data_IF_827163623502
#
_entry.id   IF_827163623502
#
_cell.length_a   1.000
_cell.length_b   1.000
_cell.length_c   1.000
_cell.angle_alpha   90.00
_cell.angle_beta   90.00
_cell.angle_gamma   90.00
#
_symmetry.space_group_name_H-M   'P 1'
#
loop_
_entity.id
_entity.type
_entity.pdbx_description
1 polymer ?
#
# COMPACT_ATOMS: atom_id res chain seq x y z
N UNK A 1 -15.05 19.44 5.93
CA UNK A 1 -15.61 20.16 4.48
C UNK A 1 -14.90 21.05 4.29
N UNK A 2 -14.07 20.92 2.87
CA UNK A 2 -13.24 22.25 2.33
C UNK A 2 -14.44 22.49 1.59
N UNK A 3 -14.27 24.24 1.48
CA UNK A 3 -14.79 25.01 0.32
C UNK A 3 -14.26 24.67 -0.76
N UNK A 4 -15.36 24.65 -2.00
CA UNK A 4 -14.89 24.55 -2.97
C UNK A 4 -14.22 25.97 -3.86
N UNK A 5 -13.29 25.49 -4.28
CA UNK A 5 -12.79 26.58 -5.43
C UNK A 5 -13.06 27.05 -5.95
N UNK A 6 -13.23 28.39 -6.47
CA UNK A 6 -14.05 28.82 -7.25
C UNK A 6 -13.42 28.70 -8.90
N UNK A 7 -13.77 28.09 -9.85
CA UNK A 7 -13.13 27.99 -11.46
C UNK A 7 -13.86 28.85 -12.10
N UNK A 8 -13.10 28.98 -13.19
CA UNK A 8 -13.65 30.22 -14.54
C UNK A 8 -14.43 29.13 -15.54
N UNK A 9 -14.81 29.98 -16.81
CA UNK A 9 -15.89 29.43 -17.57
C UNK A 9 -14.94 28.29 -18.38
N UNK A 10 -13.79 28.21 -18.27
CA UNK A 10 -12.93 26.87 -18.78
C UNK A 10 -12.48 26.31 -17.62
N UNK A 11 -13.14 25.94 -16.49
CA UNK A 11 -12.66 25.14 -15.34
C UNK A 11 -11.45 25.22 -14.81
N UNK A 12 -10.64 26.46 -15.19
CA UNK A 12 -9.44 26.33 -14.20
C UNK A 12 -9.90 27.43 -12.47
N UNK A 13 -8.71 26.97 -11.81
CA UNK A 13 -8.79 27.79 -10.74
C UNK A 13 -8.65 29.49 -11.31
N UNK A 14 -9.80 30.16 -10.72
CA UNK A 14 -9.67 31.56 -10.15
C UNK A 14 -8.63 31.97 -9.51
N UNK A 15 -8.16 31.64 -8.42
CA UNK A 15 -6.97 31.98 -7.56
C UNK A 15 -5.97 30.65 -7.29
N UNK A 16 -4.66 30.53 -8.46
CA UNK A 16 -4.05 29.39 -8.80
C UNK A 16 -3.01 29.22 -7.27
N UNK A 17 -2.93 30.03 -6.77
CA UNK A 17 -2.37 29.90 -5.54
C UNK A 17 -3.22 28.85 -4.56
N UNK A 18 -4.55 28.30 -4.53
CA UNK A 18 -5.65 27.67 -3.65
C UNK A 18 -5.46 26.24 -4.63
N UNK A 19 -4.55 26.05 -5.58
CA UNK A 19 -4.18 24.86 -5.79
C UNK A 19 -2.86 24.04 -5.72
N UNK A 20 -2.81 22.90 -5.45
CA UNK A 20 -1.22 22.27 -5.78
C UNK A 20 -1.07 21.13 -6.86
N UNK A 21 -0.36 21.30 -7.29
CA UNK A 21 0.03 19.92 -8.42
C UNK A 21 0.50 18.92 -7.69
N UNK A 22 -0.56 17.80 -8.02
CA UNK A 22 -0.30 16.15 -7.42
C UNK A 22 1.06 15.72 -8.52
N UNK A 23 2.47 15.61 -8.11
CA UNK A 23 3.37 14.44 -8.94
C UNK A 23 3.35 13.12 -8.64
N UNK A 24 2.11 12.26 -9.40
CA UNK A 24 1.82 10.69 -8.71
C UNK A 24 2.87 9.62 -9.52
N UNK A 25 4.23 10.17 -9.86
CA UNK A 25 4.85 9.20 -9.81
C UNK A 25 4.43 8.06 -10.68
N UNK A 26 4.63 6.95 -10.29
CA UNK A 26 4.30 5.25 -10.77
C UNK A 26 2.72 5.01 -10.24
N UNK A 27 2.12 5.58 -9.61
CA UNK A 27 0.51 5.92 -9.50
C UNK A 27 -0.03 5.87 -10.70
N UNK A 28 0.48 7.39 -11.93
CA UNK A 28 0.32 8.04 -13.40
C UNK A 28 -0.38 6.73 -13.84
N UNK A 29 -0.15 5.20 -13.92
CA UNK A 29 -0.72 3.94 -14.00
C UNK A 29 -1.99 3.92 -13.54
N UNK A 30 -2.66 4.10 -12.70
CA UNK A 30 -4.13 4.18 -12.25
C UNK A 30 -4.72 5.38 -13.84
N UNK A 31 -4.00 6.20 -14.19
CA UNK A 31 -4.90 6.38 -15.90
C UNK A 31 -4.53 5.59 -17.05
N UNK A 32 -4.11 4.73 -16.84
CA UNK A 32 -4.09 3.55 -17.75
C UNK A 32 -5.84 3.04 -17.94
N UNK A 33 -5.96 2.58 -19.16
CA UNK A 33 -7.21 1.63 -19.60
C UNK A 33 -7.60 0.82 -18.29
N UNK A 34 -8.27 0.16 -17.73
CA UNK A 34 -9.23 -0.65 -16.42
C UNK A 34 -8.72 -1.84 -16.84
N UNK A 35 -8.40 -2.72 -17.92
CA UNK A 35 -7.86 -4.26 -18.31
C UNK A 35 -6.40 -3.55 -17.72
N UNK A 36 -5.82 -2.87 -17.82
CA UNK A 36 -4.64 -2.72 -17.26
C UNK A 36 -4.16 -3.53 -16.22
N UNK A 37 -5.00 -3.28 -15.14
CA UNK A 37 -4.98 -3.21 -13.44
C UNK A 37 -6.15 -4.95 -13.36
N UNK A 38 -6.82 -4.81 -14.33
CA UNK A 38 -8.03 -5.99 -14.46
C UNK A 38 -6.98 -7.46 -14.49
N UNK A 39 -5.85 -6.97 -15.54
CA UNK A 39 -4.74 -7.95 -15.98
C UNK A 39 -3.65 -8.41 -14.61
N UNK A 40 -3.32 -7.27 -14.02
CA UNK A 40 -2.55 -7.67 -12.63
C UNK A 40 -3.10 -8.35 -11.75
N UNK A 41 -4.64 -7.87 -11.28
CA UNK A 41 -5.59 -8.36 -10.59
C UNK A 41 -5.47 -10.09 -10.96
N UNK A 42 -5.72 -10.72 -12.18
CA UNK A 42 -6.16 -12.20 -12.49
C UNK A 42 -4.64 -12.71 -12.06
N UNK A 43 -3.54 -11.79 -12.27
CA UNK A 43 -2.05 -12.84 -11.97
C UNK A 43 -2.31 -13.10 -10.05
N UNK A 44 -2.42 -12.07 -9.16
CA UNK A 44 -2.74 -12.09 -8.22
C UNK A 44 -3.52 -13.45 -7.76
N UNK A 45 -5.21 -13.34 -8.44
CA UNK A 45 -6.42 -14.17 -8.01
C UNK A 45 -5.38 -15.74 -8.24
N UNK A 46 -5.26 -15.87 -9.47
CA UNK A 46 -4.31 -17.36 -9.50
C UNK A 46 -3.24 -17.60 -8.42
N UNK A 47 -2.38 -17.04 -7.53
CA UNK A 47 -1.68 -16.46 -6.89
C UNK A 47 -1.97 -16.95 -5.11
N UNK A 48 -3.56 -16.29 -5.29
CA UNK A 48 -4.26 -16.58 -3.80
C UNK A 48 -4.87 -17.78 -4.07
N UNK A 49 -5.63 -18.29 -5.15
CA UNK A 49 -6.43 -19.57 -5.34
C UNK A 49 -5.31 -20.29 -5.61
N UNK A 50 -3.96 -20.88 -5.65
CA UNK A 50 -3.01 -21.21 -5.45
C UNK A 50 -2.40 -22.04 -4.04
N UNK A 51 -2.84 -20.39 -3.10
CA UNK A 51 -2.06 -20.75 -1.75
C UNK A 51 -2.07 -21.51 -0.92
N UNK A 52 -0.92 -22.22 -0.30
CA UNK A 52 -1.70 -23.40 0.71
C UNK A 52 -0.96 -22.16 2.50
N UNK A 53 -0.66 -21.21 2.13
CA UNK A 53 -0.74 -20.35 3.29
C UNK A 53 -0.39 -19.12 3.09
N UNK A 54 -0.97 -17.36 3.91
CA UNK A 54 -0.74 -15.95 3.62
C UNK A 54 0.12 -15.88 4.84
N UNK A 55 0.66 -14.40 4.64
CA UNK A 55 1.45 -14.22 5.40
C UNK A 55 1.67 -12.94 5.15
N UNK A 56 2.55 -11.95 5.93
CA UNK A 56 3.04 -10.49 5.80
C UNK A 56 4.41 -10.45 5.71
N UNK A 57 5.31 -9.76 5.11
CA UNK A 57 6.35 -9.28 5.22
C UNK A 57 6.20 -7.86 6.39
N UNK A 58 7.67 -7.77 7.08
CA UNK A 58 7.86 -6.99 7.40
C UNK A 58 7.50 -5.45 7.18
N UNK A 59 6.83 -5.04 6.22
CA UNK A 59 6.21 -3.92 5.69
C UNK A 59 4.72 -4.35 5.54
N UNK A 60 4.49 -5.16 5.56
CA UNK A 60 3.22 -6.13 5.75
C UNK A 60 2.55 -6.37 4.26
N UNK A 61 3.36 -6.33 3.31
CA UNK A 61 2.66 -7.01 2.37
C UNK A 61 2.86 -8.09 2.13
N UNK A 62 1.73 -9.04 1.13
CA UNK A 62 1.48 -9.99 1.39
C UNK A 62 2.49 -11.15 0.84
N UNK A 63 2.65 -11.98 1.41
CA UNK A 63 3.69 -13.48 1.10
C UNK A 63 2.68 -14.27 1.08
N UNK A 64 2.70 -15.47 -0.40
CA UNK A 64 1.75 -16.53 -0.42
C UNK A 64 2.62 -17.78 -0.36
N UNK A 65 2.76 -19.25 0.25
CA UNK A 65 3.50 -20.48 -0.07
C UNK A 65 2.43 -20.65 -1.02
N UNK A 66 3.15 -20.79 -2.09
CA UNK A 66 2.44 -21.77 -3.47
C UNK A 66 3.55 -22.93 -3.79
N UNK A 67 2.93 -24.16 -4.08
CA UNK A 67 3.76 -25.31 -4.16
C UNK A 67 5.30 -25.19 -2.79
N UNK A 68 5.24 -24.86 -1.97
CA UNK A 68 6.12 -24.68 -0.97
C UNK A 68 7.24 -23.64 -0.73
N UNK A 69 7.15 -22.58 -1.99
CA UNK A 69 7.62 -20.95 -1.99
C UNK A 69 6.67 -20.49 -1.79
N UNK A 70 7.72 -19.31 -0.91
CA UNK A 70 7.07 -18.04 -1.07
C UNK A 70 7.19 -17.03 -2.39
N UNK A 71 6.15 -16.69 -2.16
CA UNK A 71 5.94 -15.64 -3.20
C UNK A 71 5.37 -14.03 -2.61
N UNK A 72 6.12 -13.23 -2.51
CA UNK A 72 5.61 -11.76 -2.37
C UNK A 72 5.07 -11.15 -3.19
N UNK A 73 3.86 -10.55 -3.40
CA UNK A 73 3.57 -9.72 -4.18
C UNK A 73 4.68 -8.12 -4.44
N UNK A 74 5.48 -8.34 -4.88
CA UNK A 74 6.11 -7.01 -4.92
C UNK A 74 6.49 -6.11 -5.99
N UNK A 75 5.03 -6.29 -6.91
CA UNK A 75 4.91 -5.67 -7.91
C UNK A 75 4.15 -4.66 -7.62
N UNK A 76 4.47 -3.24 -8.11
CA UNK A 76 3.73 -1.91 -8.02
C UNK A 76 1.70 -1.63 -8.45
N UNK A 77 2.78 -2.74 -9.79
CA UNK A 77 0.60 -2.73 -10.67
C UNK A 77 -0.13 -3.95 -9.85
N UNK A 78 0.64 -5.01 -9.39
CA UNK A 78 -0.43 -5.98 -8.53
C UNK A 78 -0.93 -5.20 -7.29
N UNK A 79 0.31 -4.80 -6.37
CA UNK A 79 -0.19 -4.30 -5.63
C UNK A 79 -1.52 -2.67 -5.82
N UNK A 80 -1.03 -2.32 -7.03
CA UNK A 80 -2.16 -1.26 -7.19
C UNK A 80 -3.61 -1.92 -7.31
N UNK A 81 -3.71 -2.97 -7.80
CA UNK A 81 -4.96 -3.65 -8.70
C UNK A 81 -5.57 -4.66 -7.84
N UNK A 82 -5.17 -4.70 -6.72
CA UNK A 82 -5.80 -5.32 -5.21
C UNK A 82 -5.83 -4.36 -4.63
N UNK A 83 -5.48 -3.14 -4.09
CA UNK A 83 -5.99 -1.62 -3.63
C UNK A 83 -7.16 -0.96 -4.28
N UNK A 84 -7.20 -1.01 -5.43
CA UNK A 84 -7.95 -0.97 -6.42
C UNK A 84 -9.71 -1.69 -5.69
N UNK A 85 -9.06 -3.11 -6.19
CA UNK A 85 -10.47 -4.09 -5.88
C UNK A 85 -11.17 -3.88 -4.56
N UNK A 86 -9.92 -4.20 -3.83
CA UNK A 86 -10.40 -4.08 -2.13
C UNK A 86 -11.44 -2.50 -2.01
N UNK A 87 -10.86 -1.95 -2.62
CA UNK A 87 -11.03 -0.61 -1.83
C UNK A 87 -12.56 -0.21 -2.35
N UNK A 88 -12.27 -0.66 -3.68
CA UNK A 88 -13.99 -0.44 -4.47
C UNK A 88 -15.11 -1.35 -4.52
N UNK A 89 -14.56 -2.53 -3.63
CA UNK A 89 -15.75 -3.46 -3.68
C UNK A 89 -15.92 -4.08 -1.89
N UNK A 90 -14.82 -4.11 -1.18
CA UNK A 90 -14.71 -4.59 -0.02
C UNK A 90 -14.07 -6.04 0.14
N UNK A 91 -13.78 -6.58 -1.22
CA UNK A 91 -13.55 -7.86 -1.61
C UNK A 91 -12.15 -8.07 -2.73
N UNK A 92 -12.11 -8.95 -2.66
CA UNK A 92 -10.91 -9.41 -4.21
C UNK A 92 -11.81 -10.01 -4.54
N UNK A 93 -12.66 -9.64 -5.91
CA UNK A 93 -13.44 -10.67 -6.93
C UNK A 93 -12.85 -11.47 -7.32
N UNK A 94 -13.59 -12.35 -7.34
CA UNK A 94 -12.98 -14.05 -7.64
C UNK A 94 -11.96 -14.92 -6.76
N UNK A 95 -11.68 -14.20 -5.28
CA UNK A 95 -11.21 -14.91 -4.70
C UNK A 95 -12.85 -15.41 -4.00
N UNK A 96 -13.01 -16.28 -3.23
CA UNK A 96 -13.58 -17.08 -2.53
C UNK A 96 -13.53 -17.44 -0.66
N UNK A 97 -12.09 -17.68 -0.85
CA UNK A 97 -11.40 -18.27 0.70
C UNK A 97 -9.95 -18.15 0.32
N UNK A 98 -9.05 -17.82 1.34
CA UNK A 98 -8.00 -17.52 1.48
C UNK A 98 -7.41 -18.60 2.91
N UNK A 99 -6.23 -18.96 2.65
CA UNK A 99 -5.68 -19.89 3.96
C UNK A 99 -5.43 -19.01 5.10
N UNK A 100 -6.23 -19.85 6.45
CA UNK A 100 -6.60 -19.44 7.42
C UNK A 100 -7.55 -18.44 7.54
N UNK A 101 -7.41 -17.11 8.61
CA UNK A 101 -8.36 -16.30 9.06
C UNK A 101 -8.11 -14.81 9.21
N UNK A 102 -6.81 -14.71 8.97
CA UNK A 102 -5.82 -13.86 8.94
C UNK A 102 -6.38 -12.52 8.26
N UNK A 103 -6.52 -12.83 6.83
CA UNK A 103 -7.04 -11.95 5.67
C UNK A 103 -8.60 -12.09 5.26
N UNK A 104 -9.40 -13.22 6.16
CA UNK A 104 -11.05 -13.32 5.60
C UNK A 104 -11.69 -11.76 5.53
N UNK A 105 -11.14 -10.37 5.89
CA UNK A 105 -11.71 -9.18 5.57
C UNK A 105 -11.31 -8.82 4.14
N UNK A 106 -10.72 -9.88 3.35
CA UNK A 106 -10.05 -9.53 2.13
C UNK A 106 -11.11 -10.05 0.51
N UNK A 107 -12.08 -10.82 1.63
CA UNK A 107 -12.89 -11.68 0.52
C UNK A 107 -14.51 -11.93 1.41
N UNK A 108 -15.03 -10.78 2.22
CA UNK A 108 -15.89 -10.57 2.95
C UNK A 108 -17.06 -9.62 2.17
N UNK A 109 -16.93 -8.79 1.87
CA UNK A 109 -17.52 -8.05 0.84
C UNK A 109 -17.78 -6.78 1.61
N UNK A 110 -17.65 -6.40 2.66
CA UNK A 110 -16.97 -5.40 3.80
C UNK A 110 -15.99 -4.22 3.68
N UNK A 111 -16.47 -2.76 3.26
CA UNK A 111 -14.96 -2.25 3.63
C UNK A 111 -14.81 -1.80 5.41
N UNK A 112 -13.90 -2.13 6.37
CA UNK A 112 -13.96 -1.87 7.52
C UNK A 112 -12.46 -1.92 7.88
N UNK A 113 -12.16 -1.22 8.67
CA UNK A 113 -10.78 -0.86 9.33
C UNK A 113 -9.80 -1.84 8.76
N UNK A 114 -10.18 -2.79 8.72
CA UNK A 114 -9.21 -4.31 8.47
C UNK A 114 -8.70 -4.23 7.22
N UNK A 115 -9.23 -3.76 6.54
CA UNK A 115 -9.28 -3.51 4.73
C UNK A 115 -8.26 -2.17 4.79
N UNK A 116 -9.08 -0.85 5.40
CA UNK A 116 -8.26 0.41 5.26
C UNK A 116 -6.75 -0.11 5.90
N UNK A 117 -6.54 -0.69 6.81
CA UNK A 117 -4.78 -1.64 7.43
C UNK A 117 -4.06 -2.05 6.51
N UNK A 118 -4.79 -3.05 5.53
CA UNK A 118 -4.22 -4.00 4.61
C UNK A 118 -3.96 -2.84 3.35
N UNK A 119 -5.13 -2.46 2.90
CA UNK A 119 -4.67 -1.64 1.79
C UNK A 119 -4.16 -0.57 1.86
N UNK A 120 -3.68 0.19 3.10
CA UNK A 120 -2.43 1.45 3.22
C UNK A 120 -1.40 0.87 2.60
N UNK A 121 -1.32 -0.67 2.76
CA UNK A 121 -0.04 -1.28 2.26
C UNK A 121 0.26 -1.47 1.38
N UNK A 122 -0.62 -1.90 0.46
CA UNK A 122 -0.80 -2.34 -1.37
C UNK A 122 -0.79 -1.06 -1.39
N UNK A 123 -1.10 0.42 -1.56
CA UNK A 123 -1.23 1.68 -2.01
C UNK A 123 0.81 1.71 -1.76
N UNK A 124 0.94 1.52 -0.34
CA UNK A 124 2.46 2.31 -0.04
C UNK A 124 3.38 0.94 -0.79
N UNK A 125 3.19 -0.19 -1.34
CA UNK A 125 4.22 -0.76 -2.11
C UNK A 125 3.96 -0.40 -3.64
N UNK A 126 2.59 0.12 -3.85
CA UNK A 126 2.18 0.69 -5.42
C UNK A 126 3.26 2.14 -5.63
N UNK A 127 3.16 2.78 -4.89
CA UNK A 127 4.15 4.22 -4.85
C UNK A 127 5.36 4.47 -5.07
N UNK A 128 5.29 5.42 -5.40
CA UNK A 128 7.39 5.68 -5.66
C UNK A 128 8.61 5.51 -4.53
N UNK A 129 9.22 4.85 -4.95
CA UNK A 129 10.12 4.95 -3.76
C UNK A 129 11.10 6.06 -2.75
N UNK A 130 10.36 7.16 -3.51
CA UNK A 130 11.43 8.50 -3.07
C UNK A 130 10.53 9.80 -2.92
N UNK A 131 10.17 10.55 -2.45
CA UNK A 131 9.33 11.76 -2.03
C UNK A 131 8.48 10.99 -0.77
N UNK A 132 7.55 12.26 -0.75
CA UNK A 132 6.94 11.86 0.63
C UNK A 132 5.01 11.96 -0.44
N UNK A 133 4.44 10.56 0.67
CA UNK A 133 3.19 10.14 -0.20
C UNK A 133 2.37 11.06 0.82
N UNK A 134 1.40 11.99 0.17
CA UNK A 134 0.26 12.76 0.81
C UNK A 134 -0.98 12.25 0.61
N UNK A 135 -2.07 13.08 1.72
CA UNK A 135 -3.68 13.01 1.74
C UNK A 135 -3.64 13.31 0.20
N UNK A 136 -3.28 14.66 -0.22
CA UNK A 136 -3.87 14.86 -1.90
C UNK A 136 -3.43 13.80 -2.61
N UNK A 137 -2.43 13.78 -2.82
CA UNK A 137 -1.87 11.88 -3.77
C UNK A 137 -2.85 10.88 -3.57
N UNK A 138 -3.24 10.55 -2.38
CA UNK A 138 -4.75 9.29 -2.42
C UNK A 138 -5.91 9.72 -2.26
N UNK A 139 -5.95 10.74 -1.98
CA UNK A 139 -7.55 11.36 -2.40
C UNK A 139 -7.83 11.38 -3.88
N UNK A 140 -6.42 11.98 -4.49
CA UNK A 140 -6.32 12.30 -5.75
C UNK A 140 -6.64 10.36 -7.12
N UNK A 141 -5.86 9.83 -6.22
CA UNK A 141 -5.43 8.48 -6.90
C UNK A 141 -6.78 7.21 -6.40
N UNK A 142 -7.39 7.68 -5.33
CA UNK A 142 -8.85 7.23 -5.40
C UNK A 142 -9.91 7.49 -6.27
N UNK A 143 -10.04 9.10 -6.50
CA UNK A 143 -10.96 9.58 -7.45
C UNK A 143 -10.66 9.23 -9.42
N UNK A 144 -9.71 9.01 -9.03
CA UNK A 144 -9.04 8.43 -10.84
C UNK A 144 -9.68 6.57 -10.51
N UNK A 145 -9.15 6.42 -10.27
CA UNK A 145 -9.55 4.32 -9.94
C UNK A 145 -10.92 4.26 -9.69
N UNK A 146 -11.56 5.75 -9.68
CA UNK A 146 -13.08 5.61 -8.98
C UNK A 146 -13.40 4.89 -7.99
N UNK A 147 -12.73 4.75 -6.95
CA UNK A 147 -12.74 4.22 -5.80
C UNK A 147 -13.88 4.76 -4.93
N UNK A 148 -14.61 4.46 -4.56
CA UNK A 148 -16.01 5.09 -3.76
C UNK A 148 -16.08 6.78 -4.06
N UNK A 149 -16.48 6.83 -5.23
CA UNK A 149 -16.43 8.02 -5.76
C UNK A 149 -17.96 8.61 -5.96
N UNK A 150 -18.33 9.82 -5.16
CA UNK A 150 -19.47 10.66 -5.12
C UNK A 150 -19.63 11.96 -6.42
N UNK A 151 -20.29 12.29 -7.00
CA UNK A 151 -20.30 13.66 -7.95
C UNK A 151 -21.03 14.63 -7.16
N UNK A 152 -20.62 15.89 -6.76
CA UNK A 152 -21.34 16.95 -6.73
C UNK A 152 -21.37 18.18 -8.00
N UNK A 153 -22.05 18.27 -8.40
CA UNK A 153 -21.97 19.30 -9.43
C UNK A 153 -20.77 18.62 -10.82
N UNK A 154 -20.23 19.67 -10.80
CA UNK A 154 -18.80 19.11 -11.92
C UNK A 154 -17.75 18.13 -11.59
N UNK A 155 -17.77 17.84 -9.68
CA UNK A 155 -16.68 17.83 -9.03
C UNK A 155 -16.70 16.30 -8.75
N UNK A 156 -15.82 15.49 -9.32
CA UNK A 156 -15.60 13.98 -8.64
C UNK A 156 -14.74 14.43 -7.32
N UNK A 157 -15.50 12.85 -6.43
CA UNK A 157 -14.20 12.91 -5.43
C UNK A 157 -14.30 11.59 -4.49
N UNK A 158 -13.16 10.99 -3.70
CA UNK A 158 -13.54 9.78 -3.42
C UNK A 158 -14.22 10.21 -1.64
N UNK A 159 -15.30 9.33 -1.25
CA UNK A 159 -15.81 9.59 -0.09
C UNK A 159 -15.90 8.61 0.77
N UNK A 160 -14.34 8.19 0.66
CA UNK A 160 -14.09 7.20 2.30
C UNK A 160 -14.44 7.27 3.03
N UNK A 161 -14.83 6.79 4.24
CA UNK A 161 -14.93 6.59 5.67
C UNK A 161 -13.82 6.43 6.42
N UNK A 162 -13.14 7.27 6.96
CA UNK A 162 -11.74 6.70 7.44
C UNK A 162 -12.02 6.63 9.73
N UNK A 163 -12.90 7.14 9.45
CA UNK A 163 -13.58 7.56 11.05
C UNK A 163 -13.45 6.11 12.31
N UNK A 164 -13.37 5.05 11.40
CA UNK A 164 -12.99 3.75 12.27
C UNK A 164 -11.66 3.31 12.23
N UNK A 165 -10.67 4.24 11.26
CA UNK A 165 -9.50 3.78 11.35
C UNK A 165 -8.69 4.66 12.38
N UNK A 166 -7.58 3.99 12.93
CA UNK A 166 -6.94 4.19 14.16
C UNK A 166 -5.04 3.68 13.66
N UNK A 167 -4.52 4.48 13.30
CA UNK A 167 -2.72 4.44 13.37
C UNK A 167 -2.28 4.97 14.05
N UNK A 168 -1.50 3.60 15.17
CA UNK A 168 0.13 4.01 15.75
C UNK A 168 1.23 3.14 15.33
N UNK A 169 2.06 3.91 14.40
CA UNK A 169 3.58 3.48 14.57
C UNK A 169 4.21 2.82 15.46
N UNK A 170 3.83 2.83 16.62
CA UNK A 170 4.75 2.27 17.86
C UNK A 170 4.00 0.99 17.62
N UNK A 171 2.81 0.45 17.97
CA UNK A 171 1.89 -0.74 17.92
C UNK A 171 2.40 -1.29 16.33
N UNK A 172 2.49 -1.04 15.16
CA UNK A 172 2.47 -1.46 14.12
C UNK A 172 3.96 -1.90 13.91
N UNK A 173 4.54 -1.30 14.16
CA UNK A 173 6.42 -1.21 14.15
C UNK A 173 7.52 -1.79 15.40
N UNK A 174 7.01 -1.44 16.85
CA UNK A 174 7.23 -1.36 17.70
C UNK A 174 8.04 -2.85 17.90
N UNK A 175 7.76 -4.08 17.37
CA UNK A 175 8.04 -5.50 17.65
C UNK A 175 8.91 -6.18 16.67
N UNK A 176 8.69 -4.96 15.27
CA UNK A 176 9.24 -5.77 14.40
C UNK A 176 10.73 -5.56 13.38
N UNK A 177 11.24 -6.47 13.34
CA UNK A 177 12.38 -6.46 13.21
C UNK A 177 12.80 -7.35 11.41
N UNK A 178 13.96 -7.33 10.79
CA UNK A 178 14.19 -7.53 9.85
C UNK A 178 15.89 -7.85 9.68
N UNK A 179 16.17 -9.24 8.60
CA UNK A 179 17.08 -9.12 8.37
C UNK A 179 17.80 -8.12 7.10
N UNK A 180 18.89 -7.22 7.10
CA UNK A 180 19.37 -6.89 6.16
C UNK A 180 21.04 -6.69 5.93
N UNK A 181 21.46 -6.45 5.06
CA UNK A 181 23.09 -5.97 4.68
C UNK A 181 23.36 -4.99 5.42
N UNK A 182 24.03 -4.90 6.75
CA UNK A 182 24.25 -3.47 7.30
C UNK A 182 26.13 -3.44 7.03
N UNK A 183 26.61 -2.34 6.51
CA UNK A 183 27.93 -1.99 5.92
C UNK A 183 28.61 -2.27 7.23
N UNK A 184 29.94 -2.77 7.15
CA UNK A 184 30.64 -2.64 8.48
C UNK A 184 31.79 -1.99 8.07
N UNK A 185 32.52 -1.45 9.12
CA UNK A 185 33.84 -0.36 9.04
C UNK A 185 34.76 -0.65 8.34
N UNK A 186 35.11 -2.03 7.86
CA UNK A 186 35.72 -2.55 7.07
C UNK A 186 35.56 -2.60 5.27
N UNK A 187 34.07 -1.95 5.10
CA UNK A 187 33.43 -1.95 3.89
C UNK A 187 32.97 -3.00 3.42
N UNK A 188 33.15 -4.49 4.08
CA UNK A 188 32.40 -5.56 4.13
C UNK A 188 30.49 -5.35 4.48
N UNK A 189 29.94 -5.88 3.56
CA UNK A 189 28.33 -5.98 4.39
C UNK A 189 28.19 -7.23 4.83
N UNK A 190 27.16 -7.35 6.17
CA UNK A 190 27.00 -8.53 6.89
C UNK A 190 25.08 -8.82 7.37
N UNK A 191 25.00 -9.88 7.34
CA UNK A 191 23.15 -10.26 7.53
C UNK A 191 23.36 -10.03 8.96
N UNK A 192 22.49 -8.74 9.23
CA UNK A 192 22.13 -8.38 10.51
C UNK A 192 20.74 -8.17 10.97
N UNK A 193 20.07 -8.66 11.94
CA UNK A 193 18.64 -8.03 12.42
C UNK A 193 18.66 -6.90 13.47
N UNK A 194 17.70 -6.35 12.98
CA UNK A 194 17.81 -5.03 12.88
C UNK A 194 16.27 -4.34 13.33
N UNK A 195 15.56 -3.41 14.63
CA UNK A 195 14.57 -3.13 14.42
C UNK A 195 14.37 -2.04 13.50
N UNK A 196 12.91 -2.43 12.71
CA UNK A 196 12.35 -1.40 11.83
C UNK A 196 12.08 0.22 12.70
N UNK A 197 11.51 0.02 13.73
CA UNK A 197 11.29 1.02 14.46
C UNK A 197 12.57 1.80 14.91
N UNK A 198 13.30 1.35 15.24
CA UNK A 198 14.58 2.48 15.17
C UNK A 198 15.29 2.39 14.16
N UNK A 199 15.60 2.19 12.75
CA UNK A 199 16.32 1.95 11.62
C UNK A 199 14.97 3.29 11.21
N UNK A 200 14.20 2.77 10.37
CA UNK A 200 13.09 3.61 9.76
C UNK A 200 13.03 5.29 10.39
N UNK A 201 12.61 4.50 11.31
CA UNK A 201 11.33 6.25 12.22
C UNK A 201 12.66 6.61 12.96
N UNK A 202 13.44 6.02 13.76
CA UNK A 202 14.79 6.95 14.43
C UNK A 202 13.98 6.96 16.14
N UNK A 203 12.89 5.49 16.26
CA UNK A 203 12.49 5.42 17.91
C UNK A 203 11.45 6.27 17.74
N UNK A 204 10.70 7.05 16.96
CA UNK A 204 10.25 8.27 17.01
C UNK A 204 8.41 7.60 16.88
N UNK A 205 7.67 7.63 17.81
CA UNK A 205 6.21 7.39 17.93
C UNK A 205 5.69 8.60 17.10
N UNK A 206 4.67 8.25 16.23
CA UNK A 206 3.39 8.71 15.30
C UNK A 206 2.22 7.81 15.92
N UNK A 207 1.12 9.27 15.99
CA UNK A 207 -0.62 8.57 15.91
C UNK A 207 -1.48 9.38 15.59
N UNK A 208 -1.96 8.95 14.47
CA UNK A 208 -3.53 9.56 14.10
C UNK A 208 -4.54 8.70 14.00
N UNK A 209 -5.69 8.89 14.31
CA UNK A 209 -6.92 8.85 14.33
C UNK A 209 -8.56 9.42 13.39
N UNK A 210 -8.76 8.50 12.84
CA UNK A 210 -10.42 8.61 12.33
C UNK A 210 -10.44 10.01 10.72
N UNK A 211 -9.22 9.37 10.38
CA UNK A 211 -8.69 10.41 8.89
C UNK A 211 -8.42 10.03 8.12
N UNK A 212 -8.74 10.75 7.19
CA UNK A 212 -7.31 10.50 5.57
C UNK A 212 -5.87 10.81 6.28
N UNK A 213 -5.58 11.63 6.92
CA UNK A 213 -4.31 11.38 7.73
C UNK A 213 -4.00 10.73 8.15
N UNK A 214 -4.54 10.42 9.21
CA UNK A 214 -4.21 8.76 9.71
C UNK A 214 -3.86 7.17 8.78
N UNK A 215 -4.58 7.43 7.63
CA UNK A 215 -4.20 6.91 6.45
C UNK A 215 -2.75 6.70 5.65
N UNK A 216 -3.01 7.93 5.88
CA UNK A 216 -1.98 8.72 4.75
C UNK A 216 -0.60 8.08 5.89
N UNK A 217 -0.92 8.56 6.83
CA UNK A 217 0.80 8.12 7.79
C UNK A 217 0.73 6.74 7.74
N UNK A 218 -0.32 5.78 7.72
CA UNK A 218 -0.01 4.17 7.53
C UNK A 218 0.60 4.35 6.32
N UNK A 219 0.21 4.36 5.19
CA UNK A 219 0.54 4.34 3.80
C UNK A 219 1.80 4.45 4.14
N UNK A 220 2.35 6.39 4.36
CA UNK A 220 3.50 6.67 4.03
C UNK A 220 4.53 5.96 5.10
N UNK A 221 4.15 5.59 6.35
CA UNK A 221 5.21 4.57 7.02
C UNK A 221 5.12 3.50 6.43
N UNK A 222 4.58 3.00 6.02
CA UNK A 222 4.94 1.33 5.12
C UNK A 222 5.40 1.44 4.10
N UNK A 223 5.94 2.53 2.99
CA UNK A 223 6.25 2.70 1.93
C UNK A 223 7.70 3.27 2.34
N UNK A 224 8.06 3.55 3.46
CA UNK A 224 9.10 4.12 4.18
C UNK A 224 9.67 2.74 4.58
N UNK A 225 9.58 1.42 5.08
CA UNK A 225 9.31 -0.13 5.31
C UNK A 225 10.05 -0.41 3.99
N UNK A 226 8.92 -0.35 3.47
CA UNK A 226 8.98 -1.33 1.53
C UNK A 226 10.59 -1.10 1.15
N UNK A 227 10.65 0.23 1.37
CA UNK A 227 12.18 0.94 0.39
C UNK A 227 13.18 1.14 1.38
N UNK A 228 13.12 0.66 2.63
CA UNK A 228 14.16 0.24 3.81
C UNK A 228 14.79 -1.57 3.40
N UNK A 229 13.81 -2.11 3.13
CA UNK A 229 14.11 -3.72 2.98
C UNK A 229 14.41 -3.65 1.41
N UNK A 230 13.89 -3.27 0.87
CA UNK A 230 14.61 -3.25 -0.68
C UNK A 230 15.74 -2.77 -0.35
N UNK A 231 16.16 -1.84 0.00
CA UNK A 231 17.52 -0.65 -0.28
C UNK A 231 18.62 -1.96 0.50
N UNK A 232 18.30 -2.46 1.76
CA UNK A 232 19.21 -3.31 2.28
C UNK A 232 19.03 -4.82 2.06
N UNK A 233 18.24 -5.67 1.40
CA UNK A 233 17.65 -7.09 1.03
C UNK A 233 18.85 -7.47 1.47
N UNK A 234 19.03 -9.02 1.60
CA UNK A 234 19.64 -9.84 1.80
C UNK A 234 19.90 -10.66 0.33
N UNK A 235 20.87 -10.94 -0.47
CA UNK A 235 20.35 -11.83 -1.68
C UNK A 235 20.26 -13.17 -1.09
N UNK A 236 19.52 -13.46 -1.99
CA UNK A 236 18.95 -14.76 -2.05
C UNK A 236 19.91 -15.52 -3.31
N UNK A 237 20.59 -16.76 -2.33
CA UNK A 237 21.39 -17.27 -2.95
C UNK A 237 21.30 -18.16 -3.67
N UNK A 238 21.42 -18.57 -5.50
CA UNK A 238 20.70 -19.79 -5.92
C UNK A 238 21.53 -21.00 -5.89
N UNK A 239 22.39 -20.99 -4.86
CA UNK A 239 22.64 -22.73 -4.41
C UNK A 239 21.62 -23.11 -3.64
N UNK A 240 20.91 -22.39 -2.74
CA UNK A 240 19.75 -23.27 -1.70
C UNK A 240 18.72 -23.24 -2.74
N UNK A 241 18.08 -22.44 -3.71
CA UNK A 241 16.95 -22.78 -4.64
C UNK A 241 16.92 -24.54 -5.36
N UNK A 242 18.33 -24.74 -5.28
CA UNK A 242 18.57 -26.25 -6.05
C UNK A 242 18.61 -27.07 -4.80
N UNK A 243 18.75 -27.74 -3.66
CA UNK A 243 18.50 -28.29 -2.64
C UNK A 243 17.17 -29.01 -2.23
N UNK A 244 15.88 -28.99 -2.82
CA UNK A 244 15.08 -29.55 -2.62
C UNK A 244 14.12 -29.44 -3.63
#
# INVERSE_FOLDING_TARGET
FGNLIPLDEEGHPVDESLTVEVEMGRLNVGRAPSQVLDRRLDEVITLMDTATAVATDAAGRLVFTVDGELKTIDSPLENLAIYTALMTTGTIPGVTDLPGTAFDYMVDGQLTAADLEGSAVFLAAATDKTGVFTTDEIAYIDAFLGIQTETIGSVTYSDIDYSTFDYDRQDAYGEVTVEVLVQQTDGSWVPTVVSIYDEVFGGVPAAESGTLEAYTMAAEDARMVVNFIHEYEVPVSELEASSH
#
